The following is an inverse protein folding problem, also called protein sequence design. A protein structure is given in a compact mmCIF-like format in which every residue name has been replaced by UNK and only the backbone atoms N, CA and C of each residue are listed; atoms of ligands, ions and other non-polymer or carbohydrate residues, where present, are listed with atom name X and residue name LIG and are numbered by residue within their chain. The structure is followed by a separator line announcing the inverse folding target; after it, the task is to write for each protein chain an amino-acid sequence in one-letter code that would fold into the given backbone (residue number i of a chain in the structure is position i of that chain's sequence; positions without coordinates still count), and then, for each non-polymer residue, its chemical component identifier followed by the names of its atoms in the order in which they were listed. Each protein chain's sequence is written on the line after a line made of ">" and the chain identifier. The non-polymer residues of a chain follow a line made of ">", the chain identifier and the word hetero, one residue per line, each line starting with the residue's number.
data_IF_192833928460
#
_entry.id   IF_192833928460
#
_cell.length_a   1.000
_cell.length_b   1.000
_cell.length_c   1.000
_cell.angle_alpha   90.00
_cell.angle_beta   90.00
_cell.angle_gamma   90.00
#
_symmetry.space_group_name_H-M   'P 1'
#
loop_
_entity.id
_entity.type
_entity.pdbx_description
1 polymer ?
#
# COMPACT_ATOMS: atom_id res chain seq x y z
N UNK A 1 8.97 8.25 -17.52
CA UNK A 1 8.79 6.90 -16.91
C UNK A 1 10.00 5.79 -17.17
N UNK A 2 10.32 5.31 -18.93
CA UNK A 2 11.27 4.10 -19.03
C UNK A 2 12.59 4.75 -18.41
N UNK A 3 13.11 6.09 -18.49
CA UNK A 3 14.16 6.43 -18.76
C UNK A 3 15.12 7.00 -16.94
N UNK A 4 13.18 7.08 -16.07
CA UNK A 4 13.56 7.35 -14.55
C UNK A 4 14.43 6.37 -13.61
N UNK A 5 14.81 4.92 -13.58
CA UNK A 5 15.45 4.26 -13.49
C UNK A 5 16.92 4.26 -13.59
N UNK A 6 17.34 4.46 -14.89
CA UNK A 6 18.46 5.25 -15.27
C UNK A 6 19.01 6.69 -14.65
N UNK A 7 18.23 7.21 -14.85
CA UNK A 7 18.88 8.83 -14.51
C UNK A 7 18.54 9.35 -12.62
N UNK A 8 17.95 8.46 -12.33
CA UNK A 8 18.16 8.26 -10.41
C UNK A 8 18.79 7.68 -10.08
N UNK A 9 19.69 7.46 -9.49
CA UNK A 9 20.17 5.79 -9.13
C UNK A 9 20.80 6.74 -7.49
N UNK A 10 20.32 6.36 -6.29
CA UNK A 10 20.67 6.14 -4.89
C UNK A 10 21.85 5.45 -4.76
N UNK A 11 22.76 5.79 -4.13
CA UNK A 11 23.75 5.37 -3.52
C UNK A 11 24.33 5.21 -2.32
N UNK A 12 24.68 4.50 -1.79
CA UNK A 12 25.78 4.26 -0.19
C UNK A 12 24.83 4.89 0.90
N UNK A 13 25.16 5.57 1.82
CA UNK A 13 24.45 5.83 2.65
C UNK A 13 22.94 6.54 2.45
N UNK A 14 23.07 7.15 1.19
CA UNK A 14 21.40 7.67 0.60
C UNK A 14 20.53 6.43 0.32
N UNK A 15 21.24 5.34 -0.02
CA UNK A 15 20.53 4.44 -0.36
C UNK A 15 19.73 3.73 0.63
N UNK A 16 20.81 3.39 2.05
CA UNK A 16 20.06 2.68 3.09
C UNK A 16 19.39 3.99 3.85
N UNK A 17 18.75 5.20 3.75
CA UNK A 17 17.93 5.90 4.20
C UNK A 17 17.02 5.87 3.47
N UNK A 18 16.78 5.15 2.35
CA UNK A 18 15.22 5.55 1.21
C UNK A 18 15.05 4.35 1.58
N UNK A 19 15.92 3.09 1.56
CA UNK A 19 15.52 2.13 2.03
C UNK A 19 14.59 2.09 3.41
N UNK A 20 15.52 2.43 4.63
CA UNK A 20 14.46 2.65 5.69
C UNK A 20 13.37 3.51 5.47
N UNK A 21 13.13 4.69 4.57
CA UNK A 21 12.31 5.56 4.28
C UNK A 21 10.68 4.51 3.33
N UNK A 22 11.81 3.73 2.50
CA UNK A 22 10.80 2.73 2.09
C UNK A 22 10.20 1.26 2.72
N UNK A 23 10.80 0.96 3.93
CA UNK A 23 10.33 0.39 4.94
C UNK A 23 9.50 0.84 5.65
N UNK A 24 9.65 2.02 6.27
CA UNK A 24 8.13 2.71 6.54
C UNK A 24 6.49 2.98 6.18
N UNK A 25 6.78 3.00 4.35
CA UNK A 25 5.70 2.85 3.96
C UNK A 25 5.46 1.79 3.62
N UNK A 26 5.19 0.46 3.99
CA UNK A 26 5.41 -0.81 4.07
C UNK A 26 3.73 -0.74 4.63
N UNK A 27 2.73 -1.43 3.82
CA UNK A 27 1.97 -1.88 4.47
C UNK A 27 1.97 -3.64 3.66
N UNK A 28 2.42 -4.12 5.31
CA UNK A 28 2.90 -5.66 5.15
C UNK A 28 1.35 -6.05 5.26
N UNK A 29 2.02 -7.29 4.10
CA UNK A 29 0.16 -7.62 3.87
C UNK A 29 0.57 -9.49 3.38
N UNK A 30 -0.26 -9.71 4.05
CA UNK A 30 -0.86 -11.53 3.97
C UNK A 30 -2.43 -11.11 3.27
N UNK A 31 -2.39 -12.31 1.80
CA UNK A 31 -4.02 -12.06 1.42
C UNK A 31 -3.87 -13.64 1.01
N UNK A 32 -3.32 -14.70 1.41
CA UNK A 32 -3.79 -16.23 1.33
C UNK A 32 -4.70 -16.87 2.26
N UNK A 33 -5.11 -17.24 0.94
CA UNK A 33 -6.69 -18.41 1.67
C UNK A 33 -6.41 -19.55 2.47
N UNK A 34 -4.88 -19.81 3.05
CA UNK A 34 -4.50 -20.38 4.50
C UNK A 34 -4.23 -19.92 5.27
N UNK A 35 -4.30 -17.92 5.53
CA UNK A 35 -3.58 -17.45 6.39
C UNK A 35 -4.30 -18.18 7.25
N UNK A 36 -3.45 -18.42 8.85
CA UNK A 36 -3.90 -18.65 10.19
C UNK A 36 -3.69 -16.89 11.23
N UNK A 37 -4.29 -17.37 12.38
CA UNK A 37 -4.16 -16.23 13.01
C UNK A 37 -2.40 -15.89 13.66
N UNK A 38 -1.70 -17.19 13.81
CA UNK A 38 -0.44 -17.90 14.52
C UNK A 38 0.44 -16.97 13.09
N UNK A 39 -0.24 -16.66 11.87
CA UNK A 39 0.65 -16.69 10.76
C UNK A 39 0.62 -14.71 10.82
N UNK A 40 -0.83 -14.38 10.81
CA UNK A 40 -1.00 -12.83 11.09
C UNK A 40 -0.23 -12.28 12.49
N UNK A 41 -0.53 -13.02 13.43
CA UNK A 41 1.21 -12.73 14.40
C UNK A 41 1.80 -12.69 14.34
N UNK A 42 2.79 -13.54 13.85
CA UNK A 42 4.12 -13.49 13.41
C UNK A 42 4.69 -12.36 12.20
N UNK A 43 3.28 -12.23 11.37
CA UNK A 43 3.48 -10.46 10.68
C UNK A 43 3.48 -9.57 11.43
N UNK A 44 2.48 -9.46 12.45
CA UNK A 44 2.52 -8.03 13.26
C UNK A 44 3.72 -7.71 13.89
N UNK A 45 4.37 -9.27 14.69
CA UNK A 45 5.74 -9.05 15.32
C UNK A 45 7.06 -8.05 14.19
N UNK A 46 6.63 -9.14 12.89
CA UNK A 46 8.07 -8.22 12.20
C UNK A 46 7.53 -6.97 11.64
N UNK A 47 6.15 -6.68 11.58
CA UNK A 47 5.44 -5.08 11.63
C UNK A 47 6.42 -4.60 12.22
N UNK A 48 6.27 -4.96 13.48
CA UNK A 48 6.88 -3.78 15.19
C UNK A 48 8.18 -3.78 15.10
N UNK A 49 9.07 -4.49 14.31
CA UNK A 49 10.60 -4.82 14.27
C UNK A 49 11.05 -5.45 12.88
N UNK A 50 10.52 -4.80 11.95
CA UNK A 50 10.84 -5.00 10.92
C UNK A 50 12.41 -5.28 10.31
N UNK A 51 13.60 -4.55 10.85
CA UNK A 51 15.05 -4.77 10.97
C UNK A 51 15.58 -5.35 11.89
N UNK A 52 16.77 -6.03 12.05
CA UNK A 52 17.18 -6.47 13.11
C UNK A 52 18.34 -5.43 14.00
N UNK A 53 17.73 -5.50 14.84
CA UNK A 53 18.51 -4.60 16.06
C UNK A 53 20.13 -4.18 15.54
N UNK A 54 20.86 -5.09 15.74
CA UNK A 54 22.32 -5.00 15.47
C UNK A 54 22.98 -4.07 13.97
N UNK A 55 21.55 -4.25 12.95
CA UNK A 55 21.75 -3.71 11.65
C UNK A 55 21.29 -2.29 12.00
N UNK A 56 20.01 -1.88 12.55
CA UNK A 56 19.86 -0.34 13.33
C UNK A 56 21.03 0.57 14.16
N UNK A 57 21.37 -0.32 15.03
CA UNK A 57 22.55 0.26 15.70
C UNK A 57 23.84 0.35 14.90
N UNK A 58 24.42 -0.23 13.71
CA UNK A 58 24.94 0.00 12.81
C UNK A 58 24.91 1.08 11.93
N UNK A 59 23.38 1.56 11.54
CA UNK A 59 23.07 2.47 10.77
C UNK A 59 23.33 3.65 11.74
N UNK A 60 23.23 3.85 12.80
CA UNK A 60 22.93 4.70 14.07
C UNK A 60 21.37 5.39 14.16
N UNK A 61 20.07 4.25 13.93
CA UNK A 61 18.48 4.91 13.79
C UNK A 61 18.61 3.46 14.98
N UNK A 62 17.65 4.57 15.70
CA UNK A 62 16.41 4.40 16.85
C UNK A 62 15.60 3.59 16.72
N UNK A 63 15.20 1.65 16.76
CA UNK A 63 14.51 1.12 16.90
C UNK A 63 13.40 1.33 16.95
N UNK A 64 12.77 2.04 17.57
CA UNK A 64 11.23 2.73 17.98
C UNK A 64 10.84 3.40 16.58
N UNK A 65 11.67 3.93 15.93
CA UNK A 65 11.34 4.83 14.99
C UNK A 65 11.01 3.97 13.16
N UNK A 66 11.99 2.21 13.59
CA UNK A 66 11.84 1.77 12.09
C UNK A 66 10.43 0.94 12.61
N UNK A 67 9.34 1.13 12.27
CA UNK A 67 8.12 -0.26 11.68
C UNK A 67 7.58 0.42 10.51
N UNK A 68 6.74 -1.06 9.80
CA UNK A 68 6.11 -1.47 8.87
C UNK A 68 4.90 0.11 9.14
N UNK A 69 4.23 0.53 8.08
CA UNK A 69 3.03 1.54 7.88
C UNK A 69 2.08 1.33 8.30
N UNK A 70 1.58 0.01 8.03
CA UNK A 70 -0.08 -1.06 8.26
C UNK A 70 0.42 -2.24 8.22
N UNK A 71 -0.37 -2.71 8.93
CA UNK A 71 -1.01 -4.88 8.37
C UNK A 71 -2.33 -4.78 7.49
N UNK A 72 -1.96 -5.46 6.33
CA UNK A 72 -3.20 -5.42 5.69
C UNK A 72 -3.19 -7.03 5.44
N UNK A 73 -4.80 -7.33 5.39
CA UNK A 73 -5.44 -8.91 5.74
C UNK A 73 -6.94 -8.93 5.47
N UNK A 74 -6.99 -10.25 5.22
CA UNK A 74 -8.75 -10.19 5.45
C UNK A 74 -9.16 -9.76 6.28
N UNK A 75 -10.76 -9.19 5.80
CA UNK A 75 -11.34 -9.45 7.38
C UNK A 75 -11.71 -10.31 8.57
N UNK A 76 -11.38 -11.50 7.85
CA UNK A 76 -11.23 -12.65 9.26
C UNK A 76 -10.39 -12.35 10.26
N UNK A 77 -8.90 -11.87 9.62
CA UNK A 77 -7.89 -11.93 10.48
C UNK A 77 -7.67 -10.77 11.03
N UNK A 78 -8.87 -9.93 11.48
CA UNK A 78 -8.59 -8.38 11.74
C UNK A 78 -8.56 -8.49 13.20
N UNK A 79 -9.18 -9.29 13.59
CA UNK A 79 -9.47 -9.30 15.28
C UNK A 79 -7.90 -9.59 15.50
N UNK A 80 -7.62 -10.81 15.00
CA UNK A 80 -5.77 -11.49 15.38
C UNK A 80 -5.23 -9.86 15.38
N UNK A 81 -4.92 -9.06 13.93
CA UNK A 81 -3.70 -8.70 14.05
C UNK A 81 -4.15 -7.23 14.77
N UNK A 82 -5.33 -7.03 15.24
CA UNK A 82 -5.83 -5.86 16.07
C UNK A 82 -5.31 -6.07 17.47
N UNK A 83 -5.31 -7.37 18.33
CA UNK A 83 -5.19 -8.03 19.02
C UNK A 83 -3.24 -7.85 19.31
N UNK A 84 -2.83 -8.68 18.28
CA UNK A 84 -1.36 -8.29 17.86
C UNK A 84 -0.39 -6.96 17.95
N UNK A 85 -0.97 -6.30 17.80
CA UNK A 85 -0.32 -5.26 17.74
C UNK A 85 -1.30 -3.93 18.54
N UNK A 86 -1.62 -4.54 19.63
CA UNK A 86 -1.95 -3.45 20.46
C UNK A 86 -1.17 -3.33 21.52
N UNK A 87 -0.70 -1.45 21.53
CA UNK A 87 0.32 -0.60 22.00
C UNK A 87 1.28 -0.22 21.49
N UNK A 88 0.94 -0.47 20.11
CA UNK A 88 1.62 -0.08 19.09
C UNK A 88 0.29 1.12 18.36
N UNK A 89 1.03 2.17 17.42
CA UNK A 89 0.67 2.83 16.73
C UNK A 89 0.52 2.46 15.17
N UNK A 90 0.65 1.09 14.43
CA UNK A 90 0.69 0.35 13.66
C UNK A 90 -0.76 0.00 13.09
N UNK A 91 -1.94 0.35 12.52
CA UNK A 91 -2.95 0.42 11.69
C UNK A 91 -3.44 -0.70 11.73
N UNK A 92 -4.38 -1.75 11.25
CA UNK A 92 -4.66 -2.60 11.11
C UNK A 92 -5.99 -2.36 9.37
N UNK A 93 -5.42 -2.32 8.50
CA UNK A 93 -5.91 -2.44 7.45
C UNK A 93 -6.50 -3.59 6.81
N UNK A 94 -8.02 -3.50 6.50
CA UNK A 94 -8.45 -4.82 6.08
C UNK A 94 -8.99 -4.22 4.52
N UNK A 95 -8.93 -5.90 3.14
CA UNK A 95 -9.38 -5.49 2.05
C UNK A 95 -10.88 -6.21 2.22
N UNK A 96 -11.42 -5.74 1.45
CA UNK A 96 -13.13 -5.02 1.41
C UNK A 96 -13.78 -5.26 -0.37
N UNK A 97 -15.25 -5.68 -0.21
CA UNK A 97 -15.82 -5.16 -1.24
C UNK A 97 -15.78 -6.28 -2.35
N UNK A 98 -15.85 -7.65 -1.47
CA UNK A 98 -15.47 -8.76 -2.71
C UNK A 98 -13.94 -9.21 -2.88
N UNK A 99 -13.52 -8.93 -2.18
CA UNK A 99 -11.70 -8.84 -2.80
C UNK A 99 -11.55 -10.30 -3.40
N UNK A 100 -10.51 -10.27 -4.18
CA UNK A 100 -10.12 -9.55 -5.52
C UNK A 100 -11.21 -8.91 -6.15
N UNK A 101 -11.98 -9.55 -6.68
CA UNK A 101 -12.97 -9.85 -7.93
C UNK A 101 -13.43 -8.23 -7.77
N UNK A 102 -14.45 -8.25 -6.82
CA UNK A 102 -15.28 -6.61 -6.20
C UNK A 102 -16.49 -7.27 -6.95
N UNK A 103 -17.08 -8.53 -7.50
CA UNK A 103 -18.25 -9.30 -7.74
C UNK A 103 -19.46 -9.45 -6.82
N UNK A 104 -18.89 -9.52 -5.48
CA UNK A 104 -20.02 -9.89 -5.02
C UNK A 104 -21.15 -9.14 -5.02
N UNK A 105 -22.52 -9.84 -4.54
CA UNK A 105 -23.85 -8.37 -4.66
C UNK A 105 -23.71 -7.52 -3.44
N UNK A 106 -24.18 -6.09 -4.07
CA UNK A 106 -23.70 -4.65 -3.26
C UNK A 106 -24.03 -4.58 -2.52
N UNK A 107 -25.20 -5.26 -1.45
CA UNK A 107 -25.82 -5.29 -0.04
C UNK A 107 -24.71 -5.63 0.65
N UNK A 108 -24.05 -7.35 0.30
CA UNK A 108 -22.95 -7.98 0.98
C UNK A 108 -21.84 -7.23 0.87
N UNK A 109 -21.19 -6.53 -0.23
CA UNK A 109 -19.96 -5.66 0.28
C UNK A 109 -19.87 -4.48 1.06
N UNK A 110 -21.50 -3.87 1.23
CA UNK A 110 -21.47 -2.82 2.38
C UNK A 110 -21.37 -3.51 3.83
N UNK A 111 -21.64 -4.80 3.96
CA UNK A 111 -21.70 -5.12 5.04
C UNK A 111 -20.20 -6.03 5.38
N UNK A 112 -19.51 -6.08 4.45
CA UNK A 112 -17.90 -6.65 4.63
C UNK A 112 -17.43 -5.56 5.29
N UNK A 113 -17.58 -4.40 4.81
CA UNK A 113 -16.96 -3.32 5.53
C UNK A 113 -17.23 -2.48 6.48
N UNK A 114 -18.56 -3.07 7.19
CA UNK A 114 -19.06 -2.35 8.25
C UNK A 114 -18.50 -3.69 9.74
N UNK A 115 -18.56 -4.88 9.40
CA UNK A 115 -17.90 -5.89 10.08
C UNK A 115 -16.38 -6.08 10.33
N UNK A 116 -15.39 -5.61 9.18
CA UNK A 116 -14.42 -5.12 9.18
C UNK A 116 -14.17 -4.24 10.16
N UNK A 117 -14.62 -3.05 10.02
CA UNK A 117 -14.66 -2.06 11.28
C UNK A 117 -15.16 -1.73 12.66
N UNK A 118 -15.97 -2.81 12.40
CA UNK A 118 -16.75 -3.27 13.67
C UNK A 118 -15.48 -4.58 14.74
N UNK A 119 -14.82 -4.74 13.54
CA UNK A 119 -13.59 -5.78 14.31
C UNK A 119 -12.66 -4.70 14.54
N UNK A 120 -12.49 -3.61 14.42
CA UNK A 120 -11.27 -2.95 14.80
C UNK A 120 -10.43 -2.33 13.04
N UNK A 121 -10.55 -2.45 12.17
CA UNK A 121 -9.77 -2.09 11.00
C UNK A 121 -9.70 -0.28 11.42
N UNK A 122 -8.62 0.05 11.35
CA UNK A 122 -8.61 1.33 10.65
C UNK A 122 -8.86 1.45 9.25
N UNK A 123 -8.30 1.20 8.27
CA UNK A 123 -8.40 1.31 6.91
C UNK A 123 -8.95 0.37 6.50
N UNK A 124 -9.83 0.47 5.11
CA UNK A 124 -10.48 -0.18 4.53
C UNK A 124 -10.08 -0.19 2.62
N UNK A 125 -9.31 -1.58 2.53
CA UNK A 125 -8.96 -1.49 1.05
C UNK A 125 -9.85 -1.60 0.02
N UNK A 126 -10.83 -1.30 -0.37
CA UNK A 126 -11.85 -1.12 -1.03
C UNK A 126 -11.63 -1.65 -2.66
N UNK A 127 -12.46 -2.54 -3.30
CA UNK A 127 -12.11 -2.88 -4.64
C UNK A 127 -13.52 -2.02 -5.43
N UNK A 128 -13.23 -1.60 -6.37
CA UNK A 128 -14.12 -0.84 -7.35
C UNK A 128 -15.00 -1.93 -8.52
N UNK A 129 -15.87 -1.41 -8.64
CA UNK A 129 -16.59 -2.50 -9.60
C UNK A 129 -15.63 -2.10 -11.12
N UNK A 130 -15.13 -3.04 -11.37
CA UNK A 130 -14.38 -2.15 -12.62
C UNK A 130 -15.40 -2.42 -14.25
N UNK A 131 -16.49 -2.69 -14.10
CA UNK A 131 -17.58 -2.57 -15.10
C UNK A 131 -18.08 -1.26 -14.81
N UNK A 132 -18.19 -0.65 -13.87
CA UNK A 132 -18.48 1.42 -14.40
C UNK A 132 -17.13 1.63 -15.34
N UNK A 133 -16.11 1.24 -14.96
CA UNK A 133 -15.07 1.85 -15.39
C UNK A 133 -15.17 1.84 -16.98
N UNK A 134 -15.41 0.31 -17.51
CA UNK A 134 -15.29 -0.41 -18.87
C UNK A 134 -16.23 -0.11 -19.35
N UNK A 135 -17.89 0.11 -18.67
CA UNK A 135 -18.64 0.42 -19.41
C UNK A 135 -18.74 2.18 -19.31
N UNK A 136 -17.90 2.76 -19.48
CA UNK A 136 -18.15 4.17 -18.92
C UNK A 136 -18.83 5.42 -17.99
N UNK A 137 -19.99 3.91 -17.15
CA UNK A 137 -20.63 5.01 -16.47
C UNK A 137 -19.71 5.42 -14.95
N UNK A 138 -19.29 6.54 -15.51
CA UNK A 138 -18.84 7.21 -14.12
C UNK A 138 -19.80 7.78 -12.93
N UNK A 139 -20.92 7.72 -13.50
CA UNK A 139 -21.75 8.34 -12.47
C UNK A 139 -22.43 7.27 -11.14
N UNK A 140 -22.44 5.91 -11.94
CA UNK A 140 -22.44 4.37 -10.82
C UNK A 140 -20.91 4.06 -10.16
N UNK A 141 -20.27 4.57 -10.33
CA UNK A 141 -18.95 4.50 -9.87
C UNK A 141 -18.65 5.43 -9.09
N UNK A 142 -19.03 6.69 -8.90
CA UNK A 142 -18.81 7.79 -8.11
C UNK A 142 -19.64 7.57 -6.72
N UNK A 143 -21.36 6.80 -7.49
CA UNK A 143 -22.74 6.84 -6.28
C UNK A 143 -22.15 5.06 -5.54
N UNK A 144 -21.40 4.26 -6.08
CA UNK A 144 -20.44 3.12 -5.75
C UNK A 144 -19.50 3.44 -4.34
N UNK A 145 -18.90 4.53 -4.85
CA UNK A 145 -17.91 4.82 -4.07
C UNK A 145 -18.15 5.66 -2.67
N UNK A 146 -18.93 6.42 -3.29
CA UNK A 146 -19.69 7.26 -1.64
C UNK A 146 -20.25 6.68 -0.92
N UNK A 147 -21.21 5.14 -1.37
CA UNK A 147 -21.71 4.06 -0.22
C UNK A 147 -20.35 3.47 0.63
N UNK A 148 -19.69 3.10 -0.34
CA UNK A 148 -18.52 2.59 0.60
C UNK A 148 -17.64 3.63 1.41
N UNK A 149 -17.63 4.62 1.12
CA UNK A 149 -17.11 6.00 1.96
C UNK A 149 -17.79 5.86 3.45
N UNK A 150 -19.62 6.05 3.07
CA UNK A 150 -20.18 5.91 4.11
C UNK A 150 -20.15 4.71 5.13
N UNK A 151 -20.27 3.34 4.39
CA UNK A 151 -20.09 2.50 5.26
C UNK A 151 -18.82 2.72 6.25
N UNK A 152 -17.68 2.82 5.82
CA UNK A 152 -16.39 3.00 6.64
C UNK A 152 -16.28 4.11 7.51
N UNK A 153 -17.18 4.71 7.30
CA UNK A 153 -17.38 5.91 8.86
C UNK A 153 -16.43 6.34 8.87
N UNK A 154 -15.15 6.55 10.06
CA UNK A 154 -14.07 7.10 10.39
C UNK A 154 -12.79 6.86 9.77
N UNK A 155 -12.73 5.36 9.59
CA UNK A 155 -11.92 4.47 8.85
C UNK A 155 -11.04 4.80 7.41
N UNK A 156 -10.06 4.76 7.64
CA UNK A 156 -9.05 5.30 5.79
C UNK A 156 -9.28 4.68 4.73
N UNK A 157 -10.04 4.79 3.87
CA UNK A 157 -10.41 4.10 2.64
C UNK A 157 -9.08 4.53 1.33
N UNK A 158 -8.98 3.23 0.89
CA UNK A 158 -8.11 3.03 -0.04
C UNK A 158 -8.66 2.25 -1.49
N UNK A 159 -8.61 3.32 -2.32
CA UNK A 159 -9.71 2.79 -3.46
C UNK A 159 -9.34 1.47 -4.60
N UNK A 160 -9.06 0.68 -4.37
CA UNK A 160 -8.48 -0.38 -5.52
C UNK A 160 -9.01 -0.15 -6.89
N UNK A 161 -8.09 0.31 -7.70
CA UNK A 161 -8.60 0.07 -9.05
C UNK A 161 -8.71 -0.66 -9.90
N UNK A 162 -7.69 -1.55 -9.70
CA UNK A 162 -7.37 -2.98 -10.53
C UNK A 162 -7.11 -2.85 -11.99
N UNK A 163 -5.62 -1.29 -12.03
CA UNK A 163 -5.12 -1.19 -13.18
C UNK A 163 -5.00 -1.62 -14.12
N UNK A 164 -4.20 -2.70 -14.23
CA UNK A 164 -4.33 -3.85 -15.54
C UNK A 164 -5.57 -3.97 -16.28
N UNK A 165 -6.32 -4.29 -15.83
CA UNK A 165 -7.65 -4.61 -16.07
C UNK A 165 -8.56 -2.91 -16.36
N UNK A 166 -8.26 -2.14 -16.56
CA UNK A 166 -9.06 -0.61 -17.28
C UNK A 166 -8.93 -0.59 -18.43
N UNK A 167 -8.22 -1.46 -18.78
CA UNK A 167 -8.03 -1.47 -20.44
C UNK A 167 -7.41 0.10 -20.96
N UNK A 168 -7.64 1.16 -20.60
CA UNK A 168 -6.63 2.87 -20.72
C UNK A 168 -5.86 3.26 -19.55
N UNK A 169 -4.65 3.87 -20.05
CA UNK A 169 -4.59 5.12 -18.75
C UNK A 169 -5.44 6.18 -18.71
N UNK A 170 -6.31 6.20 -19.82
CA UNK A 170 -7.55 7.20 -20.06
C UNK A 170 -8.55 6.32 -18.29
N UNK A 171 -8.63 5.72 -18.78
CA UNK A 171 -9.59 4.81 -17.45
C UNK A 171 -9.25 5.10 -16.09
N UNK A 172 -7.59 4.49 -16.07
CA UNK A 172 -6.98 5.38 -14.93
C UNK A 172 -6.95 6.12 -14.26
N UNK A 173 -6.72 7.61 -15.32
CA UNK A 173 -6.53 8.57 -14.59
C UNK A 173 -8.21 9.02 -14.02
N UNK A 174 -9.33 8.84 -14.99
CA UNK A 174 -10.85 9.26 -14.74
C UNK A 174 -11.41 8.26 -13.68
N UNK A 175 -11.33 7.01 -13.49
CA UNK A 175 -11.85 6.47 -12.06
C UNK A 175 -10.45 7.00 -10.93
N UNK A 176 -8.90 7.26 -11.04
CA UNK A 176 -8.47 7.84 -9.95
C UNK A 176 -9.12 9.29 -9.51
N UNK A 177 -9.34 10.21 -10.10
CA UNK A 177 -10.11 11.36 -9.79
C UNK A 177 -11.61 10.80 -9.18
N UNK A 178 -12.21 10.07 -9.83
CA UNK A 178 -13.37 9.80 -9.46
C UNK A 178 -13.53 9.66 -7.95
N UNK A 179 -12.91 8.43 -7.96
CA UNK A 179 -12.48 8.05 -6.74
C UNK A 179 -12.58 8.97 -5.29
N UNK A 180 -11.21 9.95 -6.03
CA UNK A 180 -10.81 11.21 -4.76
C UNK A 180 -12.16 12.05 -4.41
N UNK A 181 -12.87 12.08 -5.92
CA UNK A 181 -14.08 13.21 -5.30
C UNK A 181 -14.84 12.39 -4.39
N UNK A 182 -15.39 11.11 -5.03
CA UNK A 182 -16.23 10.50 -3.82
C UNK A 182 -15.56 10.52 -2.41
N UNK A 183 -14.60 10.83 -1.84
CA UNK A 183 -14.01 10.43 -0.61
C UNK A 183 -13.14 9.31 -0.11
N UNK A 184 -12.68 8.76 -1.40
CA UNK A 184 -11.03 8.01 -1.12
C UNK A 184 -10.28 9.09 -0.44
N UNK A 185 -9.54 8.90 0.32
CA UNK A 185 -7.96 9.06 0.98
C UNK A 185 -7.15 8.44 0.10
N UNK A 186 -6.75 7.22 -0.50
CA UNK A 186 -5.70 6.69 -1.03
C UNK A 186 -6.47 6.32 -2.33
N UNK A 187 -5.89 6.27 -3.66
CA UNK A 187 -6.00 5.63 -4.63
C UNK A 187 -4.84 4.19 -4.73
N UNK A 188 -4.99 3.17 -4.62
CA UNK A 188 -4.25 2.38 -4.87
C UNK A 188 -4.57 1.46 -6.67
N UNK A 189 -3.42 1.10 -6.86
CA UNK A 189 -3.48 0.37 -8.47
C UNK A 189 -3.88 -0.85 -8.56
N UNK A 190 -3.60 -1.82 -7.46
CA UNK A 190 -3.96 -3.32 -7.95
C UNK A 190 -4.71 -4.34 -6.68
N UNK A 191 -4.70 -5.21 -6.95
CA UNK A 191 -5.24 -6.23 -6.07
C UNK A 191 -3.68 -7.03 -5.33
N UNK A 192 -2.81 -7.15 -6.66
CA UNK A 192 -2.06 -7.86 -6.74
C UNK A 192 -2.34 -9.25 -7.13
N UNK A 193 -3.29 -9.56 -7.27
CA UNK A 193 -4.28 -10.48 -8.28
C UNK A 193 -4.15 -11.11 -9.76
N UNK A 194 -4.24 -9.51 -10.21
CA UNK A 194 -4.46 -9.57 -11.52
C UNK A 194 -3.01 -9.85 -12.15
N UNK A 195 -3.01 -10.04 -13.68
CA UNK A 195 -1.99 -10.36 -14.09
C UNK A 195 -0.83 -9.12 -14.40
N UNK A 196 -1.29 -8.04 -14.87
CA UNK A 196 -0.77 -6.81 -14.73
C UNK A 196 -0.97 -6.04 -13.20
N UNK A 197 0.40 -5.67 -12.28
CA UNK A 197 -0.13 -4.51 -11.16
C UNK A 197 0.10 -3.28 -11.37
N UNK A 198 1.20 -2.80 -10.39
CA UNK A 198 1.67 -1.11 -10.41
C UNK A 198 3.12 -1.41 -11.57
N UNK A 199 2.59 -0.32 -12.07
CA UNK A 199 4.32 -0.42 -13.33
C UNK A 199 4.16 1.76 -12.87
N UNK A 200 5.17 1.64 -13.03
CA UNK A 200 5.40 3.06 -13.48
C UNK A 200 4.83 4.27 -14.37
N UNK A 201 4.53 3.60 -15.47
CA UNK A 201 3.71 4.23 -16.56
C UNK A 201 1.93 4.88 -15.43
N UNK A 202 1.69 3.46 -15.36
CA UNK A 202 0.08 3.65 -14.22
C UNK A 202 0.16 4.51 -13.40
N UNK A 203 1.38 4.36 -12.89
CA UNK A 203 1.57 4.93 -11.23
C UNK A 203 1.85 6.89 -11.38
N UNK A 204 2.57 7.07 -12.32
CA UNK A 204 2.73 8.56 -13.02
C UNK A 204 1.54 9.13 -13.27
N UNK A 205 0.51 8.27 -14.29
CA UNK A 205 -0.82 9.07 -14.47
C UNK A 205 -1.53 8.82 -13.50
N UNK A 206 -1.52 7.95 -12.40
CA UNK A 206 -2.10 8.03 -10.70
C UNK A 206 -2.20 9.48 -9.95
N UNK A 207 -0.72 9.72 -9.96
CA UNK A 207 0.16 10.58 -9.07
C UNK A 207 -0.26 11.90 -9.59
N UNK A 208 -0.28 12.49 -11.12
CA UNK A 208 -0.71 13.87 -11.17
C UNK A 208 -1.91 13.41 -11.43
N UNK A 209 -2.71 12.89 -11.44
CA UNK A 209 -4.13 13.12 -10.76
C UNK A 209 -4.20 13.84 -9.51
N UNK A 210 -3.58 12.45 -8.72
CA UNK A 210 -3.50 13.33 -7.09
C UNK A 210 -2.99 14.80 -7.32
N UNK A 211 -1.76 14.99 -7.68
CA UNK A 211 -1.52 17.05 -8.24
C UNK A 211 -2.40 17.79 -8.33
N UNK A 212 -3.07 16.96 -9.59
CA UNK A 212 -4.11 18.08 -10.60
C UNK A 212 -5.25 18.23 -9.71
N UNK A 213 -5.26 17.35 -8.39
CA UNK A 213 -6.63 17.70 -7.83
C UNK A 213 -5.87 17.94 -6.41
N UNK A 214 -4.81 17.88 -5.51
CA UNK A 214 -4.83 18.54 -4.35
C UNK A 214 -4.55 20.15 -5.05
N UNK A 215 -3.69 20.60 -6.48
CA UNK A 215 -3.58 21.93 -7.00
C UNK A 215 -5.32 22.78 -6.80
N UNK A 216 -6.16 21.60 -7.16
CA UNK A 216 -7.55 22.63 -7.20
C UNK A 216 -8.43 22.24 -5.91
N UNK A 217 -7.80 22.02 -4.80
CA UNK A 217 -9.09 21.59 -3.76
C UNK A 217 -8.26 22.03 -2.65
N UNK A 218 -6.82 21.68 -2.62
CA UNK A 218 -5.99 21.82 -1.32
C UNK A 218 -6.27 19.88 -0.70
N UNK A 219 -6.82 19.05 -1.18
CA UNK A 219 -6.90 17.90 -0.64
C UNK A 219 -5.93 16.82 -0.77
N UNK A 220 -5.15 16.38 0.20
CA UNK A 220 -4.21 15.56 0.09
C UNK A 220 -4.66 13.76 0.12
N UNK A 221 -4.44 13.91 -1.00
CA UNK A 221 -4.87 12.25 -1.69
C UNK A 221 -3.78 11.50 -1.34
N UNK A 222 -3.66 10.12 -1.02
CA UNK A 222 -2.26 9.64 -0.71
C UNK A 222 -2.54 8.57 -2.11
N UNK A 223 -1.16 7.64 -2.17
CA UNK A 223 -1.00 6.77 -3.25
C UNK A 223 -0.75 5.77 -2.86
N UNK A 224 -1.25 4.35 -3.12
CA UNK A 224 -0.48 2.88 -2.75
C UNK A 224 -0.33 2.28 -4.12
N UNK A 225 1.39 2.02 -4.82
CA UNK A 225 1.41 1.05 -5.56
C UNK A 225 1.23 -0.49 -5.03
N UNK A 226 0.61 -1.33 -5.37
CA UNK A 226 0.49 -2.39 -4.77
C UNK A 226 0.68 -3.68 -5.82
N UNK A 227 1.69 -5.05 -5.77
CA UNK A 227 1.25 -6.29 -6.35
C UNK A 227 2.38 -5.79 -7.08
N UNK A 228 3.62 -7.00 -7.19
CA UNK A 228 4.76 -7.21 -8.26
C UNK A 228 5.74 -6.39 -7.91
N UNK A 229 6.00 -5.14 -6.32
CA UNK A 229 6.88 -4.63 -6.14
C UNK A 229 7.72 -5.81 -4.76
N UNK A 230 8.76 -6.07 -5.36
CA UNK A 230 9.48 -7.28 -4.40
C UNK A 230 10.63 -6.98 -4.31
N UNK A 231 11.37 -6.09 -5.29
CA UNK A 231 12.79 -5.66 -4.70
C UNK A 231 13.35 -4.16 -4.58
N UNK A 232 13.89 -4.26 -3.70
CA UNK A 232 13.85 -2.88 -2.81
C UNK A 232 14.76 -2.05 -3.54
N UNK A 233 15.52 -2.08 -5.13
CA UNK A 233 15.50 -0.93 -5.83
C UNK A 233 14.63 -0.83 -6.70
N UNK A 234 13.45 -1.30 -6.48
CA UNK A 234 12.10 -1.39 -7.51
C UNK A 234 11.01 0.51 -6.94
N UNK A 235 11.20 -0.35 -5.00
CA UNK A 235 10.82 0.96 -4.19
C UNK A 235 11.41 2.38 -4.45
N UNK A 236 12.83 2.12 -4.56
CA UNK A 236 13.35 3.56 -4.80
C UNK A 236 13.00 4.45 -6.21
N UNK A 237 12.68 3.22 -6.83
CA UNK A 237 12.06 3.93 -8.03
C UNK A 237 10.82 4.60 -8.04
N UNK A 238 10.13 4.17 -6.81
CA UNK A 238 8.20 4.41 -6.62
C UNK A 238 8.85 5.89 -5.86
N UNK A 239 9.43 6.03 -4.89
CA UNK A 239 10.14 6.89 -4.33
C UNK A 239 10.38 7.89 -4.60
N UNK A 240 11.39 8.00 -5.99
CA UNK A 240 11.81 8.74 -6.76
C UNK A 240 10.60 9.63 -7.32
N UNK A 241 9.97 9.10 -8.26
CA UNK A 241 8.63 9.57 -9.17
C UNK A 241 7.97 9.91 -8.19
N UNK A 242 7.70 9.45 -6.92
CA UNK A 242 6.44 10.57 -6.15
C UNK A 242 7.29 11.56 -5.60
N UNK A 243 8.70 12.33 -4.95
CA UNK A 243 9.51 12.99 -4.97
C UNK A 243 9.53 13.95 -5.94
N UNK A 244 9.68 13.76 -7.44
CA UNK A 244 9.68 14.52 -8.24
C UNK A 244 7.95 15.10 -9.15
N UNK A 245 7.19 14.29 -8.63
CA UNK A 245 5.84 14.73 -9.11
C UNK A 245 5.22 15.62 -7.91
N UNK A 246 5.23 14.86 -6.84
CA UNK A 246 4.48 15.44 -5.54
C UNK A 246 5.05 16.03 -4.34
N UNK A 247 6.56 15.82 -4.31
CA UNK A 247 7.37 16.78 -3.28
C UNK A 247 7.58 15.69 -1.82
N UNK A 248 8.49 16.01 -1.04
CA UNK A 248 8.84 15.42 -0.34
C UNK A 248 7.56 15.10 0.98
N UNK A 249 6.31 15.94 0.80
CA UNK A 249 5.64 15.70 1.75
C UNK A 249 4.33 14.18 1.90
N UNK A 250 4.60 13.90 0.75
CA UNK A 250 4.37 12.58 -0.45
C UNK A 250 4.87 11.45 0.46
N UNK A 251 5.89 11.90 0.48
CA UNK A 251 7.13 10.69 1.38
C UNK A 251 6.92 10.36 2.36
N UNK A 252 5.71 10.33 3.15
CA UNK A 252 5.07 10.13 4.35
C UNK A 252 4.09 9.18 4.55
N UNK A 253 3.78 7.98 5.19
CA UNK A 253 3.73 6.75 5.58
C UNK A 253 1.58 7.25 5.31
N UNK A 254 1.12 8.44 5.67
CA UNK A 254 -0.02 9.02 5.55
C UNK A 254 -0.62 9.47 4.41
N UNK A 255 0.74 9.84 3.50
CA UNK A 255 0.11 9.94 1.71
C UNK A 255 1.19 8.93 0.88
N UNK A 256 1.35 7.62 1.75
CA UNK A 256 2.14 6.94 0.27
C UNK A 256 2.34 5.40 0.86
N UNK A 257 1.96 4.46 0.63
CA UNK A 257 2.39 3.40 0.78
C UNK A 257 2.85 1.85 -0.16
N UNK A 258 3.39 1.08 0.26
CA UNK A 258 3.30 0.22 -0.67
C UNK A 258 2.87 -1.19 -0.16
N UNK A 259 1.70 -1.98 -1.27
CA UNK A 259 1.24 -2.86 -0.76
C UNK A 259 2.34 -3.93 -1.10
N UNK A 260 2.86 -4.63 -0.06
CA UNK A 260 3.77 -5.74 -0.21
C UNK A 260 3.85 -6.41 0.91
N UNK A 261 4.62 -7.75 0.52
CA UNK A 261 5.29 -9.12 1.60
C UNK A 261 6.67 -9.12 1.25
N UNK A 262 7.27 -9.33 0.00
CA UNK A 262 8.47 -9.64 0.02
C UNK A 262 9.56 -9.03 -0.17
N UNK A 263 9.30 -7.36 -0.22
CA UNK A 263 9.62 -6.21 -0.28
C UNK A 263 10.25 -5.71 1.05
N UNK A 264 10.00 -6.45 2.44
CA UNK A 264 10.48 -6.11 3.80
C UNK A 264 12.06 -6.92 3.51
N UNK A 265 11.82 -7.76 3.10
CA UNK A 265 12.87 -8.97 3.19
C UNK A 265 14.18 -8.85 2.40
N UNK A 266 13.80 -7.96 1.33
CA UNK A 266 14.88 -7.54 0.02
C UNK A 266 15.39 -6.12 0.75
N UNK A 267 14.50 -5.57 1.48
CA UNK A 267 15.28 -4.32 2.03
C UNK A 267 16.19 -4.43 3.16
N UNK A 268 15.91 -5.98 4.30
CA UNK A 268 16.43 -6.39 5.16
C UNK A 268 18.10 -6.28 4.81
N UNK A 269 17.83 -7.52 3.95
CA UNK A 269 19.21 -7.78 2.63
C UNK A 269 20.04 -6.62 2.24
N UNK A 270 19.06 -5.63 1.86
CA UNK A 270 20.44 -4.87 1.19
C UNK A 270 20.85 -3.54 2.35
N UNK A 271 20.28 -3.72 3.67
CA UNK A 271 20.75 -2.79 4.48
C UNK A 271 21.86 -3.85 5.41
N UNK A 272 21.19 -5.11 4.71
CA UNK A 272 22.81 -6.25 5.93
C UNK A 272 23.85 -5.85 4.63
N UNK A 273 23.85 -5.74 3.36
CA UNK A 273 24.91 -5.84 3.00
C UNK A 273 25.29 -4.46 2.63
N UNK A 274 24.80 -3.40 3.00
CA UNK A 274 25.39 -2.34 3.41
C UNK A 274 26.33 -2.30 4.85
N UNK A 275 25.75 -2.14 5.37
CA UNK A 275 26.46 -2.47 7.09
C UNK A 275 27.90 -3.75 6.73
N UNK A 276 27.27 -4.45 6.02
CA UNK A 276 28.52 -6.03 6.44
C UNK A 276 29.38 -5.73 5.29
N UNK A 277 29.00 -4.75 3.77
CA UNK A 277 29.86 -5.46 2.70
C UNK A 277 29.78 -7.41 2.22
N UNK A 278 28.87 -7.86 2.83
CA UNK A 278 28.91 -8.86 2.03
C UNK A 278 27.41 -9.25 2.09
N UNK A 279 26.90 -10.32 0.91
CA UNK A 279 25.50 -10.88 0.33
C UNK A 279 24.85 -11.55 1.81
N UNK A 280 23.61 -10.79 2.23
CA UNK A 280 22.75 -11.65 3.23
C UNK A 280 22.18 -12.96 2.66
N UNK A 281 22.03 -14.10 3.49
CA UNK A 281 21.44 -15.29 3.36
C UNK A 281 20.40 -14.98 3.77
N UNK A 282 19.43 -15.94 3.46
CA UNK A 282 17.43 -15.34 3.82
C UNK A 282 17.34 -16.05 4.85
N UNK A 283 17.90 -17.31 5.31
CA UNK A 283 17.98 -17.56 6.60
C UNK A 283 18.19 -16.71 8.41
N UNK A 284 18.91 -15.57 7.76
CA UNK A 284 19.55 -14.82 8.36
C UNK A 284 18.22 -13.71 9.21
N UNK A 285 17.03 -13.36 8.03
CA UNK A 285 16.00 -12.28 8.98
C UNK A 285 15.09 -13.03 9.23
N UNK A 286 14.29 -12.80 10.03
CA UNK A 286 12.86 -13.51 10.40
C UNK A 286 11.94 -13.44 9.34
N UNK A 287 11.32 -14.22 8.94
CA UNK A 287 10.08 -14.75 8.13
C UNK A 287 8.80 -13.94 8.91
N UNK A 288 8.68 -12.97 7.96
CA UNK A 288 7.12 -12.93 8.41
C UNK A 288 6.09 -13.50 8.22
#
# INVERSE_FOLDING_TARGET
>A
CKTLPGRRSIKKEHQAAWLLKALSCIDLTTLSGDDTEQRVRRLCRKARMPVRSDLLHALDVPHERVHAAAICVYHEMVPAAVAALDGSNIPVAAVSTGFPAGLSPYALRLAEIGESVKAGAAEIDIVISRRHVLSQDWQALYEEMQSFRVACGEAHVKAILATGELGSLRNVARASLICMMAGADFIKTSTGKESVNATLPVSLTMIRQIRDYYERTGYHNGYKPAGGISKAKDSLNYLALIKEELGDRWLQPDLFRFGASSLLGDIERQLEHHVSGHYSATHRHAIG
#
